data_IF_555212621082
#
_entry.id   IF_555212621082
#
_cell.length_a   1.000
_cell.length_b   1.000
_cell.length_c   1.000
_cell.angle_alpha   90.00
_cell.angle_beta   90.00
_cell.angle_gamma   90.00
#
_symmetry.space_group_name_H-M   'P 1'
#
loop_
_entity.id
_entity.type
_entity.pdbx_description
1 polymer ?
#
# COMPACT_ATOMS: atom_id res chain seq x y z
N UNK A 1 26.12 -56.90 -10.95
CA UNK A 1 25.97 -55.89 -9.75
C UNK A 1 25.93 -55.19 -9.87
N UNK A 2 24.13 -54.55 -10.60
CA UNK A 2 23.32 -53.95 -9.44
C UNK A 2 23.87 -52.80 -8.19
N UNK A 3 23.76 -51.67 -8.98
CA UNK A 3 23.45 -50.23 -8.14
C UNK A 3 24.89 -49.68 -8.15
N UNK A 4 24.66 -48.12 -8.69
CA UNK A 4 23.69 -46.90 -8.18
C UNK A 4 23.33 -46.08 -8.61
N UNK A 5 22.82 -45.54 -9.15
CA UNK A 5 22.00 -43.93 -9.64
C UNK A 5 22.66 -42.85 -8.65
N UNK A 6 23.13 -41.94 -9.17
CA UNK A 6 22.89 -40.27 -8.67
C UNK A 6 22.59 -39.20 -9.21
N UNK A 7 21.27 -38.91 -9.12
CA UNK A 7 20.72 -37.67 -10.22
C UNK A 7 21.03 -36.36 -9.05
N UNK A 8 21.77 -35.86 -9.24
CA UNK A 8 22.19 -34.27 -8.27
C UNK A 8 21.15 -33.56 -9.18
N UNK A 9 20.02 -33.31 -8.28
CA UNK A 9 19.10 -32.50 -9.14
C UNK A 9 18.94 -31.28 -7.99
N UNK A 10 19.71 -30.17 -8.98
CA UNK A 10 20.15 -28.63 -8.21
C UNK A 10 18.96 -27.91 -8.28
N UNK A 11 18.33 -28.02 -7.20
CA UNK A 11 17.22 -27.13 -6.76
C UNK A 11 17.84 -25.76 -6.96
N UNK A 12 17.22 -25.22 -7.90
CA UNK A 12 16.59 -23.65 -8.21
C UNK A 12 15.53 -23.16 -7.30
N UNK A 13 16.28 -22.31 -6.20
CA UNK A 13 15.35 -21.75 -4.94
C UNK A 13 14.54 -20.98 -6.09
N UNK A 14 13.37 -21.08 -5.89
CA UNK A 14 11.95 -20.01 -6.66
C UNK A 14 12.30 -18.97 -5.61
N UNK A 15 13.08 -18.20 -5.64
CA UNK A 15 13.24 -16.63 -5.17
C UNK A 15 11.66 -16.18 -5.26
N UNK A 16 10.61 -16.22 -4.20
CA UNK A 16 9.38 -15.65 -4.54
C UNK A 16 9.56 -14.20 -4.50
N UNK A 17 9.24 -13.56 -5.62
CA UNK A 17 9.30 -12.32 -5.61
C UNK A 17 8.02 -11.47 -5.46
N UNK A 18 7.85 -11.43 -3.99
CA UNK A 18 6.67 -11.13 -3.62
C UNK A 18 6.22 -10.09 -4.25
N UNK A 19 5.99 -9.91 -5.42
CA UNK A 19 5.14 -8.24 -6.32
C UNK A 19 4.01 -8.61 -4.97
N UNK A 20 4.51 -7.23 -4.12
CA UNK A 20 3.38 -6.89 -3.13
C UNK A 20 2.23 -6.26 -4.31
N UNK A 21 1.26 -7.11 -4.51
CA UNK A 21 0.10 -7.29 -5.22
C UNK A 21 -0.52 -5.67 -4.36
N UNK A 22 -0.29 -4.36 -4.97
CA UNK A 22 -1.20 -3.18 -4.59
C UNK A 22 -2.34 -3.64 -5.09
N UNK A 23 -3.05 -4.37 -4.10
CA UNK A 23 -4.58 -4.83 -4.01
C UNK A 23 -5.55 -3.76 -4.60
N UNK A 24 -6.02 -3.51 -6.03
CA UNK A 24 -6.88 -2.84 -6.14
C UNK A 24 -8.08 -2.91 -5.11
N UNK A 25 -8.05 -2.03 -4.40
CA UNK A 25 -9.19 -1.69 -3.14
C UNK A 25 -10.23 -0.97 -4.10
N UNK A 26 -11.39 -1.60 -3.06
CA UNK A 26 -12.59 -1.15 -4.02
C UNK A 26 -13.57 -0.31 -2.62
N UNK A 27 -14.01 0.69 -2.51
CA UNK A 27 -14.90 0.93 -1.39
C UNK A 27 -15.61 1.82 -1.86
N UNK A 28 -16.81 0.82 -1.38
CA UNK A 28 -18.42 1.33 -1.66
C UNK A 28 -18.85 2.14 -0.61
N UNK A 29 -19.76 3.58 -0.25
CA UNK A 29 -19.47 4.09 0.94
C UNK A 29 -20.89 5.39 0.35
N UNK A 30 -21.99 5.51 1.64
CA UNK A 30 -22.92 6.39 1.18
C UNK A 30 -22.08 7.61 1.58
N UNK A 31 -23.34 8.80 1.04
CA UNK A 31 -22.72 10.40 1.27
C UNK A 31 -23.08 10.39 2.66
N UNK A 32 -22.00 11.27 3.40
CA UNK A 32 -21.89 11.56 4.71
C UNK A 32 -21.33 10.40 5.21
N UNK A 33 -20.75 9.73 4.75
CA UNK A 33 -19.68 8.66 5.37
C UNK A 33 -18.60 9.10 6.20
N UNK A 34 -17.49 8.49 6.55
CA UNK A 34 -16.38 8.62 7.04
C UNK A 34 -15.98 6.67 6.79
N UNK A 35 -15.23 7.11 6.13
CA UNK A 35 -14.30 5.54 5.19
C UNK A 35 -12.49 6.30 6.04
N UNK A 36 -11.88 5.02 5.67
CA UNK A 36 -10.66 4.71 6.25
C UNK A 36 -9.68 4.04 4.80
N UNK A 37 -8.72 4.59 4.79
CA UNK A 37 -7.63 3.88 3.89
C UNK A 37 -5.79 3.34 4.50
N UNK A 38 -6.11 2.15 4.61
CA UNK A 38 -4.75 1.75 5.44
C UNK A 38 -4.15 1.26 4.41
N UNK A 39 -2.65 1.88 4.07
CA UNK A 39 -1.39 1.59 3.29
C UNK A 39 -0.38 0.77 4.30
N UNK A 40 0.50 -0.17 3.81
CA UNK A 40 1.89 -0.51 4.43
C UNK A 40 2.77 0.78 4.36
N UNK A 41 3.53 1.04 4.98
CA UNK A 41 4.17 2.14 5.19
C UNK A 41 5.66 1.90 5.94
N UNK A 42 6.81 1.75 5.87
CA UNK A 42 7.88 2.44 6.65
C UNK A 42 8.95 3.78 6.73
N UNK A 43 8.03 4.33 7.55
CA UNK A 43 8.18 5.73 7.70
C UNK A 43 9.61 5.81 8.24
N UNK A 44 10.35 4.96 8.71
CA UNK A 44 12.23 5.17 8.98
C UNK A 44 13.08 5.02 7.60
N UNK A 45 12.68 4.56 6.43
CA UNK A 45 13.61 4.37 5.45
C UNK A 45 13.30 5.88 4.45
N UNK A 46 12.43 6.65 5.05
CA UNK A 46 12.07 8.35 4.57
C UNK A 46 11.02 7.95 3.25
N UNK A 47 10.32 6.72 2.90
CA UNK A 47 9.25 6.69 2.33
C UNK A 47 8.03 7.24 3.25
N UNK A 48 6.78 7.86 2.15
CA UNK A 48 5.49 8.39 2.71
C UNK A 48 4.83 7.91 1.45
N UNK A 49 3.40 7.87 1.54
CA UNK A 49 2.07 7.72 1.14
C UNK A 49 1.65 9.27 0.57
N UNK A 50 1.73 9.89 -0.68
CA UNK A 50 0.74 11.14 -0.80
C UNK A 50 0.02 10.92 -1.98
N UNK A 51 -0.74 11.66 -1.70
CA UNK A 51 -2.20 12.16 -2.69
C UNK A 51 -1.66 12.10 -4.29
N UNK A 52 -1.71 11.56 -5.33
CA UNK A 52 -1.25 12.33 -6.55
C UNK A 52 -2.90 12.82 -6.88
N UNK A 53 -3.77 12.36 -7.03
CA UNK A 53 -5.09 12.93 -7.50
C UNK A 53 -6.38 12.62 -6.20
N UNK A 54 -7.23 13.24 -6.15
CA UNK A 54 -8.57 12.76 -5.21
C UNK A 54 -9.43 13.56 -5.96
N UNK A 55 -10.47 12.42 -5.83
CA UNK A 55 -11.88 12.92 -6.79
C UNK A 55 -12.88 14.04 -6.07
N UNK A 56 -13.52 14.43 -6.42
CA UNK A 56 -14.60 15.26 -6.04
C UNK A 56 -15.59 15.05 -4.90
N UNK A 57 -15.89 13.32 -5.16
CA UNK A 57 -16.63 13.07 -4.36
C UNK A 57 -16.14 12.64 -2.81
N UNK A 58 -15.34 12.85 -2.52
CA UNK A 58 -14.56 12.60 -1.24
C UNK A 58 -13.72 13.82 -1.02
N UNK A 59 -13.64 13.84 0.46
CA UNK A 59 -12.64 14.82 0.93
C UNK A 59 -11.57 14.41 1.95
N UNK A 60 -10.96 14.78 1.89
CA UNK A 60 -9.56 14.45 3.26
C UNK A 60 -9.91 14.86 4.19
N UNK A 61 -9.91 14.22 5.17
CA UNK A 61 -10.21 14.95 7.01
C UNK A 61 -8.79 14.39 7.70
N UNK A 62 -8.20 13.70 7.43
CA UNK A 62 -7.05 13.44 8.10
C UNK A 62 -5.65 12.84 7.61
N UNK A 63 -4.81 12.50 7.93
CA UNK A 63 -3.75 11.43 7.77
C UNK A 63 -3.04 10.82 9.09
N UNK A 64 -3.04 9.88 9.52
CA UNK A 64 -1.94 9.20 10.78
C UNK A 64 -1.37 8.05 10.07
N UNK A 65 -0.59 7.90 11.50
CA UNK A 65 0.47 6.29 11.35
C UNK A 65 0.48 5.73 12.39
N UNK A 66 0.12 4.51 12.13
CA UNK A 66 0.48 3.23 13.03
C UNK A 66 1.28 2.36 13.08
N UNK A 67 2.33 2.20 14.01
CA UNK A 67 3.32 1.04 13.76
C UNK A 67 2.65 -0.20 14.03
N UNK A 68 3.34 -1.50 13.43
CA UNK A 68 3.18 -2.88 13.11
C UNK A 68 2.74 -3.67 14.48
N UNK A 69 1.50 -4.06 14.52
CA UNK A 69 1.70 -4.91 16.05
C UNK A 69 2.79 -5.49 15.85
N UNK A 70 3.88 -6.16 15.62
CA UNK A 70 5.31 -7.04 15.91
C UNK A 70 6.16 -6.11 16.06
N UNK A 71 5.81 -4.56 15.87
CA UNK A 71 6.91 -3.64 16.07
C UNK A 71 7.31 -4.06 17.89
N UNK A 72 6.32 -4.51 18.87
CA UNK A 72 6.62 -4.51 20.26
C UNK A 72 8.37 -3.27 20.92
N UNK A 73 8.31 -2.20 20.63
CA UNK A 73 8.89 -1.48 20.77
C UNK A 73 10.49 -1.65 19.69
N UNK A 74 10.57 -2.26 18.94
CA UNK A 74 11.76 -1.91 17.68
C UNK A 74 11.92 -0.77 16.93
N UNK A 75 12.95 0.09 16.95
CA UNK A 75 13.35 1.14 16.48
C UNK A 75 13.31 0.48 14.97
N UNK A 76 12.73 1.42 13.76
CA UNK A 76 13.15 1.21 12.26
C UNK A 76 11.64 0.32 11.63
N UNK A 77 10.72 -0.46 12.74
CA UNK A 77 9.89 -1.32 12.28
C UNK A 77 9.26 -0.60 10.98
N UNK A 78 8.54 -1.79 10.29
CA UNK A 78 7.20 -0.80 9.70
C UNK A 78 5.71 -0.46 9.94
N UNK A 79 4.67 0.04 9.57
CA UNK A 79 3.43 0.15 10.06
C UNK A 79 2.54 0.75 9.15
N UNK A 80 1.49 1.10 8.96
CA UNK A 80 0.42 1.44 8.00
C UNK A 80 1.02 3.46 8.33
N UNK A 81 0.45 3.77 7.10
CA UNK A 81 0.12 5.27 7.15
C UNK A 81 -1.33 4.59 6.44
N UNK A 82 -2.25 5.68 7.69
CA UNK A 82 -3.93 5.89 7.10
C UNK A 82 -4.66 7.28 6.87
N UNK A 83 -5.33 7.23 5.55
CA UNK A 83 -5.85 7.74 5.26
C UNK A 83 -7.45 8.35 5.61
N UNK A 84 -7.70 9.15 6.13
CA UNK A 84 -9.56 9.28 6.43
C UNK A 84 -9.96 10.33 5.78
N UNK A 85 -11.36 9.54 5.12
CA UNK A 85 -11.76 10.92 3.80
C UNK A 85 -12.88 10.69 4.43
N UNK A 86 -14.22 11.66 4.12
CA UNK A 86 -15.59 11.34 3.58
C UNK A 86 -16.37 11.92 2.24
N UNK A 87 -17.08 11.22 2.55
CA UNK A 87 -17.91 11.17 1.47
C UNK A 87 -18.94 12.29 1.37
N UNK A 88 -18.41 12.79 0.06
CA UNK A 88 -19.54 14.51 -0.10
C UNK A 88 -20.53 14.44 -0.70
N UNK A 89 -20.18 13.50 -1.88
CA UNK A 89 -21.32 14.01 -3.29
C UNK A 89 -21.00 12.18 -3.68
N UNK A 90 -22.26 12.10 -4.05
CA UNK A 90 -22.82 10.21 -5.17
C UNK A 90 -21.82 10.67 -6.30
N UNK A 91 -21.34 9.32 -6.66
CA UNK A 91 -20.53 9.38 -7.88
C UNK A 91 -19.71 7.79 -7.88
N UNK A 92 -19.24 8.21 -8.68
CA UNK A 92 -17.48 7.40 -8.75
C UNK A 92 -16.44 8.28 -8.68
N UNK A 93 -15.14 7.44 -8.40
CA UNK A 93 -13.87 8.38 -8.54
C UNK A 93 -12.90 7.72 -7.92
N UNK A 94 -11.46 7.65 -8.69
CA UNK A 94 -10.37 7.15 -7.95
C UNK A 94 -9.82 8.11 -6.93
N UNK A 95 -8.84 7.41 -6.13
CA UNK A 95 -7.82 8.25 -5.34
C UNK A 95 -6.70 7.76 -5.84
N UNK A 96 -5.70 8.70 -6.44
CA UNK A 96 -4.54 7.90 -6.38
C UNK A 96 -3.54 8.69 -6.12
N UNK A 97 -2.96 7.44 -5.46
CA UNK A 97 -1.58 7.23 -4.11
C UNK A 97 -0.27 7.23 -3.98
N UNK A 98 1.05 7.75 -4.26
CA UNK A 98 2.17 7.42 -4.57
C UNK A 98 3.10 7.05 -2.92
N UNK A 99 3.48 6.20 -3.23
CA UNK A 99 4.93 5.80 -2.09
C UNK A 99 6.10 6.39 -2.74
N UNK A 100 6.68 7.32 -2.22
CA UNK A 100 7.87 7.81 -2.51
C UNK A 100 8.80 8.33 -1.84
N UNK A 101 9.87 8.98 -1.42
CA UNK A 101 10.92 10.36 -0.67
C UNK A 101 10.54 10.68 -1.60
N UNK A 102 9.86 12.10 -0.86
CA UNK A 102 9.51 13.89 -1.32
C UNK A 102 11.20 14.30 -2.03
N UNK A 103 11.94 14.15 -1.42
CA UNK A 103 13.44 14.50 -1.46
C UNK A 103 14.04 13.70 -3.06
N UNK A 104 13.88 12.97 -3.37
CA UNK A 104 14.53 12.09 -4.84
C UNK A 104 13.66 12.76 -6.00
N UNK A 105 14.53 12.80 -7.14
CA UNK A 105 14.51 14.02 -8.27
C UNK A 105 13.93 12.96 -8.73
N UNK A 106 14.63 11.81 -8.82
CA UNK A 106 14.32 10.55 -9.69
C UNK A 106 13.47 9.46 -9.48
N UNK A 107 12.71 8.50 -10.31
CA UNK A 107 11.69 7.35 -9.34
C UNK A 107 12.90 6.24 -8.79
N UNK A 108 12.45 5.57 -7.57
CA UNK A 108 13.32 4.70 -7.44
C UNK A 108 12.49 3.24 -7.69
N UNK A 109 13.16 2.40 -7.63
CA UNK A 109 12.78 0.49 -7.72
C UNK A 109 11.75 0.26 -6.42
N UNK A 110 11.93 1.16 -5.45
CA UNK A 110 10.91 0.72 -4.18
C UNK A 110 9.74 1.75 -4.52
N UNK A 111 9.34 2.39 -5.23
CA UNK A 111 8.41 3.65 -5.28
C UNK A 111 7.25 2.89 -5.91
N UNK A 112 6.45 3.03 -5.46
CA UNK A 112 4.94 2.76 -5.53
C UNK A 112 3.72 3.26 -6.00
N UNK A 113 2.66 3.16 -6.53
CA UNK A 113 1.48 3.64 -6.86
C UNK A 113 0.42 2.65 -6.84
N UNK A 114 -0.52 3.41 -5.86
CA UNK A 114 -2.11 2.59 -5.75
C UNK A 114 -3.62 3.15 -6.28
N UNK A 115 -3.95 2.89 -6.89
CA UNK A 115 -5.36 2.92 -7.00
C UNK A 115 -6.31 2.89 -6.50
N UNK A 116 -7.31 3.59 -5.61
CA UNK A 116 -8.56 3.28 -4.65
C UNK A 116 -9.58 3.99 -5.03
N UNK A 117 -10.13 2.59 -5.93
CA UNK A 117 -11.98 3.16 -6.32
C UNK A 117 -12.89 3.10 -5.23
N UNK A 118 -13.54 4.57 -5.57
CA UNK A 118 -14.65 5.00 -4.90
C UNK A 118 -15.76 5.17 -5.26
N UNK A 119 -16.99 4.26 -4.64
CA UNK A 119 -18.52 4.48 -5.32
C UNK A 119 -18.92 4.99 -3.90
N UNK A 120 -19.52 6.38 -4.26
CA UNK A 120 -20.10 6.83 -2.83
C UNK A 120 -21.73 6.97 -3.74
N UNK A 121 -22.52 6.05 -3.02
CA UNK A 121 -24.19 6.24 -2.89
C UNK A 121 -25.13 6.77 -1.91
#
# INVERSE_FOLDING_TARGET
MKKFMFAVGLLFPLSAMAATAVENQHKEVKVGEQFEVTLPANPSTGYTWAIKKLPDVVVLTGKSYKPGAECHDKVGCGGHEMFHFKAVKAGVGDIDLSYSRPWEKQPQPDDKETVIKVTVK
#
